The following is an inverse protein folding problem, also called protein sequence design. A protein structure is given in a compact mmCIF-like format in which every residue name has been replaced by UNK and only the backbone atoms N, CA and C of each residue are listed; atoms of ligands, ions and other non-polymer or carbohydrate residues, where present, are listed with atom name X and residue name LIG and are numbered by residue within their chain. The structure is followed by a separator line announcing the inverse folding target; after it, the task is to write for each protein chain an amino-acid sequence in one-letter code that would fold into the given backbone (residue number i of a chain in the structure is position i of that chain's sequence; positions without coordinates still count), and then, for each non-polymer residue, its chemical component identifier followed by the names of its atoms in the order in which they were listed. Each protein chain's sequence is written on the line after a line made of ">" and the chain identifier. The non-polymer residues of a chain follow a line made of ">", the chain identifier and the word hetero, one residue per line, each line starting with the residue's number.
data_IF_097240978087
#
_entry.id   IF_097240978087
#
_cell.length_a   1.000
_cell.length_b   1.000
_cell.length_c   1.000
_cell.angle_alpha   90.00
_cell.angle_beta   90.00
_cell.angle_gamma   90.00
#
_symmetry.space_group_name_H-M   'P 1'
#
loop_
_entity.id
_entity.type
_entity.pdbx_description
1 polymer ?
#
# COMPACT_ATOMS: atom_id res chain seq x y z
N UNK A 1 -16.54 16.16 -47.73
CA UNK A 1 -16.05 14.64 -47.64
C UNK A 1 -16.26 15.17 -46.04
N UNK A 2 -17.24 14.04 -45.30
CA UNK A 2 -17.73 14.34 -44.04
C UNK A 2 -17.12 12.90 -43.07
N UNK A 3 -16.82 13.19 -41.89
CA UNK A 3 -16.07 12.57 -40.95
C UNK A 3 -16.64 11.54 -40.04
N UNK A 4 -18.20 10.63 -40.56
CA UNK A 4 -19.44 10.14 -39.71
C UNK A 4 -18.93 8.45 -39.86
N UNK A 5 -18.00 8.05 -40.76
CA UNK A 5 -17.88 6.36 -40.64
C UNK A 5 -16.77 5.79 -39.18
N UNK A 6 -16.21 6.43 -38.51
CA UNK A 6 -15.72 5.37 -37.62
C UNK A 6 -16.90 5.01 -36.33
N UNK A 7 -17.91 5.58 -36.21
CA UNK A 7 -18.76 4.67 -34.78
C UNK A 7 -19.52 3.71 -35.64
N UNK A 8 -19.55 2.98 -36.78
CA UNK A 8 -20.24 1.81 -37.01
C UNK A 8 -19.58 0.58 -36.67
N UNK A 9 -18.05 0.56 -37.01
CA UNK A 9 -17.18 -0.68 -36.37
C UNK A 9 -17.54 -1.11 -35.47
N UNK A 10 -17.85 -0.52 -33.87
CA UNK A 10 -17.49 -1.02 -33.03
C UNK A 10 -18.86 -2.39 -32.19
N UNK A 11 -19.94 -1.66 -32.98
CA UNK A 11 -21.53 -2.32 -32.39
C UNK A 11 -21.32 -3.90 -32.98
N UNK A 12 -20.63 -4.27 -33.83
CA UNK A 12 -20.25 -5.43 -34.60
C UNK A 12 -19.68 -6.67 -34.53
N UNK A 13 -18.39 -5.95 -33.19
CA UNK A 13 -17.64 -6.61 -32.52
C UNK A 13 -18.39 -7.46 -31.38
N UNK A 14 -19.32 -7.44 -30.95
CA UNK A 14 -20.12 -8.00 -29.84
C UNK A 14 -21.11 -9.11 -30.04
N UNK A 15 -20.62 -9.55 -31.13
CA UNK A 15 -21.36 -10.88 -31.77
C UNK A 15 -20.63 -12.61 -32.37
N UNK A 16 -19.09 -12.23 -32.20
CA UNK A 16 -18.08 -13.17 -32.59
C UNK A 16 -18.05 -13.93 -31.39
N UNK A 17 -17.93 -15.16 -31.65
CA UNK A 17 -17.51 -16.44 -31.31
C UNK A 17 -16.04 -16.69 -30.44
N UNK A 18 -14.99 -17.37 -29.80
CA UNK A 18 -14.51 -16.65 -28.94
C UNK A 18 -12.97 -17.12 -29.46
N UNK A 19 -13.11 -17.32 -30.82
CA UNK A 19 -11.64 -18.04 -31.79
C UNK A 19 -10.59 -16.45 -32.26
N UNK A 20 -11.73 -15.78 -32.75
CA UNK A 20 -10.60 -14.90 -33.33
C UNK A 20 -10.18 -13.72 -32.24
N UNK A 21 -9.08 -13.94 -31.50
CA UNK A 21 -8.31 -12.91 -30.79
C UNK A 21 -7.52 -11.77 -31.65
N UNK A 22 -7.53 -10.98 -32.08
CA UNK A 22 -6.92 -9.54 -33.37
C UNK A 22 -5.41 -10.33 -32.69
N UNK A 23 -4.71 -10.31 -33.82
CA UNK A 23 -3.32 -10.55 -34.11
C UNK A 23 -2.26 -9.12 -33.03
N UNK A 24 -2.17 -9.77 -31.46
CA UNK A 24 -1.41 -8.54 -30.87
C UNK A 24 0.00 -8.14 -32.02
N UNK A 25 0.38 -6.95 -32.18
CA UNK A 25 1.97 -6.80 -33.07
C UNK A 25 2.75 -7.46 -32.11
N UNK A 26 3.82 -8.20 -32.76
CA UNK A 26 5.11 -9.19 -32.27
C UNK A 26 5.70 -8.17 -31.65
N UNK A 27 5.87 -8.18 -30.01
CA UNK A 27 6.50 -7.55 -29.50
C UNK A 27 6.37 -6.74 -27.97
N UNK A 28 4.64 -6.38 -28.62
CA UNK A 28 4.22 -5.72 -26.94
C UNK A 28 4.24 -6.48 -25.81
N UNK A 29 4.39 -7.78 -25.45
CA UNK A 29 4.10 -9.00 -24.91
C UNK A 29 5.91 -8.49 -23.96
N UNK A 30 6.75 -7.49 -24.03
CA UNK A 30 7.30 -6.82 -23.86
C UNK A 30 8.04 -5.89 -22.78
N UNK A 31 6.25 -5.41 -22.99
CA UNK A 31 5.75 -3.81 -22.04
C UNK A 31 6.19 -4.31 -20.83
N UNK A 32 6.64 -3.31 -19.83
CA UNK A 32 6.60 -3.72 -18.41
C UNK A 32 5.41 -3.64 -18.12
N UNK A 33 4.97 -4.36 -16.98
CA UNK A 33 3.42 -4.78 -16.32
C UNK A 33 2.79 -3.52 -16.01
N UNK A 34 3.69 -2.33 -15.39
CA UNK A 34 3.14 -0.99 -15.18
C UNK A 34 2.80 -0.06 -16.56
N UNK A 35 2.78 -0.47 -17.02
CA UNK A 35 3.12 0.20 -18.82
C UNK A 35 1.37 -0.46 -19.32
N UNK A 36 1.61 -1.50 -18.88
CA UNK A 36 -0.38 -2.93 -19.67
C UNK A 36 -1.12 -1.60 -18.49
N UNK A 37 -0.75 -1.86 -17.29
CA UNK A 37 -1.63 -1.28 -16.25
C UNK A 37 -2.39 0.18 -16.54
N UNK A 38 -1.10 1.25 -16.89
CA UNK A 38 -1.64 2.45 -17.02
C UNK A 38 -2.79 2.75 -18.21
N UNK A 39 -2.28 1.81 -19.08
CA UNK A 39 -3.46 1.54 -20.40
C UNK A 39 -4.37 1.23 -20.48
N UNK A 40 -5.02 0.49 -19.61
CA UNK A 40 -5.79 -0.30 -19.12
C UNK A 40 -6.70 0.63 -18.51
N UNK A 41 -6.23 1.21 -17.38
CA UNK A 41 -7.16 2.29 -16.67
C UNK A 41 -7.29 3.51 -17.36
N UNK A 42 -6.51 3.79 -18.97
CA UNK A 42 -7.34 5.21 -19.19
C UNK A 42 -8.42 4.60 -20.11
N UNK A 43 -7.96 3.15 -20.62
CA UNK A 43 -9.20 2.88 -21.05
C UNK A 43 -10.81 2.52 -20.77
N UNK A 44 -10.66 2.36 -19.38
CA UNK A 44 -11.45 2.26 -18.47
C UNK A 44 -12.11 4.07 -18.35
N UNK A 45 -11.51 5.15 -17.78
CA UNK A 45 -11.42 6.36 -17.83
C UNK A 45 -12.29 6.90 -19.13
N UNK A 46 -12.31 6.74 -20.11
CA UNK A 46 -13.02 7.29 -21.81
C UNK A 46 -14.44 6.47 -21.60
N UNK A 47 -14.63 5.29 -21.01
CA UNK A 47 -15.94 5.23 -21.13
C UNK A 47 -16.44 5.95 -19.84
N UNK A 48 -16.53 6.06 -18.89
CA UNK A 48 -16.80 7.28 -17.63
C UNK A 48 -17.39 8.11 -18.26
N UNK A 49 -16.64 8.63 -19.18
CA UNK A 49 -16.95 10.35 -18.93
C UNK A 49 -18.13 10.43 -20.14
N UNK A 50 -18.78 9.74 -20.32
CA UNK A 50 -19.82 9.55 -21.28
C UNK A 50 -21.32 10.25 -20.51
N UNK A 51 -20.74 11.97 -20.79
CA UNK A 51 -21.83 12.73 -19.90
C UNK A 51 -23.49 12.32 -20.66
N UNK A 52 -24.41 12.11 -19.88
CA UNK A 52 -25.47 11.82 -19.79
C UNK A 52 -26.33 12.80 -20.66
N UNK A 53 -26.86 13.04 -21.89
CA UNK A 53 -27.33 14.30 -22.29
C UNK A 53 -28.53 14.68 -21.74
N UNK A 54 -28.95 15.99 -21.09
CA UNK A 54 -29.62 16.57 -20.25
C UNK A 54 -30.90 16.84 -21.16
N UNK A 55 -31.72 15.93 -21.08
CA UNK A 55 -33.09 15.93 -21.25
C UNK A 55 -33.99 14.78 -20.96
N UNK A 56 -33.34 13.70 -20.61
CA UNK A 56 -34.50 12.47 -20.31
C UNK A 56 -35.20 12.82 -19.48
N UNK A 57 -36.63 13.14 -19.48
CA UNK A 57 -37.14 12.89 -18.41
C UNK A 57 -37.97 11.87 -18.16
N UNK A 58 -37.31 11.83 -17.39
CA UNK A 58 -38.03 9.96 -16.35
C UNK A 58 -38.72 10.46 -15.41
N UNK A 59 -40.25 10.20 -15.50
CA UNK A 59 -41.40 10.51 -14.97
C UNK A 59 -40.80 9.58 -13.46
N UNK A 60 -40.68 10.74 -12.57
CA UNK A 60 -40.27 10.02 -10.76
C UNK A 60 -41.80 9.46 -10.00
N UNK A 61 -41.71 8.29 -10.02
CA UNK A 61 -43.01 7.50 -9.49
C UNK A 61 -42.20 7.83 -8.01
N UNK A 62 -42.69 8.28 -6.84
CA UNK A 62 -43.25 8.47 -5.93
C UNK A 62 -42.65 7.50 -5.05
N UNK A 63 -41.26 7.05 -4.83
CA UNK A 63 -40.75 6.24 -3.73
C UNK A 63 -41.48 6.45 -2.76
N UNK A 64 -41.91 5.63 -1.93
CA UNK A 64 -42.61 5.63 -1.36
C UNK A 64 -41.61 5.60 0.12
N UNK A 65 -41.90 6.77 1.46
CA UNK A 65 -41.03 7.01 2.46
C UNK A 65 -40.58 5.58 2.74
N UNK A 66 -39.50 4.84 3.18
CA UNK A 66 -39.30 3.62 3.54
C UNK A 66 -38.63 4.16 5.19
N UNK A 67 -38.97 3.48 6.35
CA UNK A 67 -39.31 3.74 7.80
C UNK A 67 -37.47 3.87 7.63
N UNK A 68 -37.69 5.05 8.71
CA UNK A 68 -35.96 4.84 8.67
C UNK A 68 -35.56 3.87 9.93
N UNK A 69 -34.82 2.46 9.38
CA UNK A 69 -34.14 1.75 10.00
C UNK A 69 -33.49 2.13 11.70
N UNK A 70 -34.06 1.69 12.69
CA UNK A 70 -33.11 2.49 13.74
C UNK A 70 -31.83 1.91 13.60
N UNK A 71 -31.11 3.54 13.78
CA UNK A 71 -29.87 3.84 13.55
C UNK A 71 -28.61 2.73 14.69
N UNK A 72 -28.11 2.06 14.56
CA UNK A 72 -27.59 1.36 15.08
C UNK A 72 -26.75 2.45 15.99
N UNK A 73 -26.46 2.27 17.56
CA UNK A 73 -25.95 2.75 18.20
C UNK A 73 -24.37 3.28 17.62
N UNK A 74 -23.53 4.67 17.74
CA UNK A 74 -22.21 4.66 17.26
C UNK A 74 -21.31 3.85 17.43
N UNK A 75 -21.46 3.39 19.02
CA UNK A 75 -20.28 2.66 19.63
C UNK A 75 -20.47 1.08 18.87
N UNK A 76 -21.39 0.40 18.14
CA UNK A 76 -20.96 -1.00 17.76
C UNK A 76 -20.08 -0.33 16.68
N UNK A 77 -19.89 0.96 16.05
CA UNK A 77 -19.34 1.10 14.58
C UNK A 77 -18.33 0.86 15.11
N UNK A 78 -17.06 1.88 16.30
CA UNK A 78 -16.18 1.96 17.02
C UNK A 78 -15.88 0.51 17.23
N UNK A 79 -16.53 -0.41 17.93
CA UNK A 79 -16.27 -1.76 17.89
C UNK A 79 -15.87 -2.65 17.13
N UNK A 80 -16.46 -2.46 16.12
CA UNK A 80 -16.13 -3.32 14.91
C UNK A 80 -14.43 -2.42 14.03
N UNK A 81 -14.81 -1.13 14.43
CA UNK A 81 -13.17 -0.52 13.93
C UNK A 81 -12.15 -1.10 14.67
N UNK A 82 -12.58 -1.07 16.54
CA UNK A 82 -11.36 -1.79 16.86
C UNK A 82 -10.83 -3.22 16.31
N UNK A 83 -11.79 -3.90 16.62
CA UNK A 83 -11.82 -5.66 15.98
C UNK A 83 -11.06 -5.72 14.71
N UNK A 84 -11.70 -4.57 14.00
CA UNK A 84 -10.96 -4.90 12.65
C UNK A 84 -9.26 -4.51 12.38
N UNK A 85 -8.57 -3.31 13.49
CA UNK A 85 -7.35 -2.54 13.51
C UNK A 85 -7.06 -3.44 14.85
N UNK A 86 -6.99 -4.74 15.56
CA UNK A 86 -6.25 -5.43 16.08
C UNK A 86 -5.99 -6.94 15.36
N UNK A 87 -7.06 -7.12 14.60
CA UNK A 87 -6.83 -8.31 13.57
C UNK A 87 -5.91 -7.45 12.42
N UNK A 88 -5.70 -6.77 12.21
CA UNK A 88 -4.35 -5.93 11.19
C UNK A 88 -3.40 -6.09 11.37
N UNK A 89 -3.46 -5.85 13.07
CA UNK A 89 -1.94 -5.77 13.99
C UNK A 89 -1.30 -7.34 14.30
N UNK A 90 -2.10 -8.35 14.36
CA UNK A 90 -1.85 -9.41 14.54
C UNK A 90 -2.02 -10.30 12.49
N UNK A 91 -1.79 -9.93 12.11
CA UNK A 91 -1.50 -9.92 10.41
C UNK A 91 -0.06 -9.70 10.00
N UNK A 92 0.08 -8.17 10.42
CA UNK A 92 1.34 -7.77 10.22
C UNK A 92 2.42 -8.69 11.35
N UNK A 93 2.21 -9.01 12.49
CA UNK A 93 2.83 -9.99 13.27
C UNK A 93 2.87 -11.17 13.50
N UNK A 94 2.04 -11.76 12.73
CA UNK A 94 2.23 -13.34 12.03
C UNK A 94 2.99 -13.63 11.46
N UNK A 95 3.31 -12.54 9.75
CA UNK A 95 4.46 -12.52 9.05
C UNK A 95 6.03 -12.70 9.72
N UNK A 96 6.65 -12.62 10.66
CA UNK A 96 7.01 -12.57 11.62
C UNK A 96 7.59 -14.28 12.74
N UNK A 97 7.80 -15.25 12.15
CA UNK A 97 8.23 -15.89 12.79
C UNK A 97 9.89 -15.40 12.50
N UNK A 98 10.36 -15.50 13.58
CA UNK A 98 11.88 -15.20 14.22
C UNK A 98 12.46 -16.45 13.73
N UNK A 99 12.59 -16.69 12.15
CA UNK A 99 13.26 -17.83 12.13
C UNK A 99 15.01 -16.67 12.26
N UNK A 100 15.97 -16.68 12.09
CA UNK A 100 16.96 -16.11 11.89
C UNK A 100 17.70 -15.92 10.24
N UNK A 101 17.15 -15.05 9.90
CA UNK A 101 17.11 -14.77 8.31
C UNK A 101 18.19 -13.95 8.66
N UNK A 102 19.37 -14.09 8.26
CA UNK A 102 20.29 -13.27 8.07
C UNK A 102 20.22 -11.95 6.73
N UNK A 103 19.79 -10.93 7.27
CA UNK A 103 19.38 -9.95 6.68
C UNK A 103 20.71 -9.88 5.71
N UNK A 104 20.67 -9.63 4.78
CA UNK A 104 22.14 -9.02 3.99
C UNK A 104 22.60 -7.83 4.17
N UNK A 105 23.83 -7.57 4.67
CA UNK A 105 24.36 -6.84 5.33
C UNK A 105 23.79 -5.27 4.95
N UNK A 106 23.24 -4.49 5.43
CA UNK A 106 22.19 -3.17 5.31
C UNK A 106 23.11 -2.94 3.99
N UNK A 107 22.49 -2.53 3.03
CA UNK A 107 23.16 -1.71 2.41
C UNK A 107 23.45 -0.39 2.99
N UNK A 108 24.13 -0.09 3.58
CA UNK A 108 24.61 1.21 4.34
C UNK A 108 24.95 2.16 3.13
N UNK A 109 25.44 2.00 1.82
CA UNK A 109 25.55 3.36 1.02
C UNK A 109 24.03 3.91 0.60
N UNK A 110 23.15 2.95 0.37
CA UNK A 110 21.93 3.22 0.23
C UNK A 110 21.27 3.77 1.49
N UNK A 111 21.59 3.59 2.44
CA UNK A 111 21.26 4.36 3.90
C UNK A 111 21.94 5.74 4.01
N UNK A 112 23.00 5.74 3.74
CA UNK A 112 23.45 7.24 3.83
C UNK A 112 23.33 8.21 2.83
N UNK A 113 23.01 7.68 1.64
CA UNK A 113 22.26 8.40 0.94
C UNK A 113 20.63 9.20 0.62
N UNK A 114 19.92 8.05 1.69
CA UNK A 114 18.54 8.26 2.05
C UNK A 114 18.63 9.02 3.27
N UNK A 115 19.89 9.17 3.84
CA UNK A 115 19.87 10.04 5.11
C UNK A 115 20.24 11.95 4.60
N UNK A 116 21.20 11.69 3.84
CA UNK A 116 21.63 12.58 2.85
C UNK A 116 20.84 13.65 2.30
N UNK A 117 19.86 12.69 1.27
CA UNK A 117 18.59 13.67 0.87
C UNK A 117 17.91 14.09 1.99
N UNK A 118 17.75 13.22 2.87
CA UNK A 118 16.39 14.14 4.09
C UNK A 118 16.97 14.72 4.87
N UNK A 119 18.28 14.68 4.92
CA UNK A 119 19.21 16.62 5.42
C UNK A 119 18.54 17.74 4.61
N UNK A 120 18.64 17.42 3.19
CA UNK A 120 18.68 18.16 2.26
C UNK A 120 17.68 18.62 2.42
N UNK A 121 16.49 17.85 2.49
CA UNK A 121 15.15 18.14 2.75
C UNK A 121 14.90 18.95 3.76
N UNK A 122 14.93 18.61 4.98
CA UNK A 122 14.99 19.37 6.20
C UNK A 122 15.61 20.73 6.33
N UNK A 123 16.81 20.81 5.53
CA UNK A 123 17.42 22.41 5.64
C UNK A 123 16.95 23.17 4.26
N UNK A 124 15.93 22.67 3.05
CA UNK A 124 15.26 23.43 2.49
C UNK A 124 13.99 24.20 3.26
N UNK A 125 13.26 22.79 4.18
CA UNK A 125 12.40 22.98 4.82
C UNK A 125 12.77 24.36 5.91
N UNK A 126 14.06 24.49 6.32
CA UNK A 126 14.30 25.76 7.14
C UNK A 126 14.58 26.87 6.65
N UNK A 127 13.20 26.89 5.63
CA UNK A 127 12.66 29.15 5.24
C UNK A 127 12.24 29.15 6.37
N UNK A 128 13.74 30.33 7.19
CA UNK A 128 13.47 30.80 8.42
C UNK A 128 11.89 32.19 8.87
N UNK A 129 10.89 31.10 9.17
CA UNK A 129 10.00 32.21 9.94
C UNK A 129 10.79 33.18 10.57
N UNK A 130 10.69 34.18 10.10
CA UNK A 130 11.00 35.08 11.08
C UNK A 130 9.67 34.84 11.79
N UNK A 131 9.91 35.50 13.29
CA UNK A 131 9.03 35.50 14.44
C UNK A 131 8.25 37.18 14.34
N UNK A 132 6.93 36.70 13.97
CA UNK A 132 6.04 37.79 13.48
C UNK A 132 5.73 38.68 15.20
N UNK A 133 5.94 38.55 16.32
CA UNK A 133 5.56 39.14 17.29
C UNK A 133 6.90 38.31 18.64
N UNK A 134 7.53 39.86 19.01
CA UNK A 134 8.43 39.15 20.27
C UNK A 134 7.81 38.23 21.40
N UNK A 135 6.83 37.99 21.47
CA UNK A 135 6.51 36.49 22.35
C UNK A 135 7.03 35.22 21.70
N UNK A 136 7.13 34.97 20.68
CA UNK A 136 7.25 33.70 19.52
C UNK A 136 8.97 33.94 19.62
N UNK A 137 9.41 35.19 19.80
CA UNK A 137 11.33 35.46 19.87
C UNK A 137 11.67 34.70 21.26
N UNK A 138 10.85 35.14 22.03
CA UNK A 138 11.40 34.73 23.37
C UNK A 138 11.15 33.31 23.77
N UNK A 139 9.70 32.97 23.38
CA UNK A 139 9.68 31.63 23.41
C UNK A 139 11.21 30.70 22.60
N UNK A 140 11.26 30.83 21.98
CA UNK A 140 12.13 30.21 20.64
C UNK A 140 13.40 30.40 21.28
N UNK A 141 13.74 31.54 22.35
CA UNK A 141 15.22 31.56 23.02
C UNK A 141 15.11 30.52 23.74
N UNK A 142 13.91 30.34 24.27
CA UNK A 142 14.63 29.48 26.02
C UNK A 142 14.51 28.00 25.11
N UNK A 143 13.67 28.05 23.81
CA UNK A 143 14.10 26.56 23.39
C UNK A 143 15.36 26.29 22.66
N UNK A 144 15.86 27.46 22.70
CA UNK A 144 17.26 27.22 21.83
C UNK A 144 18.23 27.00 23.07
N UNK A 145 17.80 27.96 24.29
CA UNK A 145 18.55 27.45 25.65
C UNK A 145 18.47 26.09 26.24
N UNK A 146 17.22 26.11 26.47
CA UNK A 146 16.70 24.35 26.79
C UNK A 146 17.70 22.68 25.82
N UNK A 147 17.87 23.44 24.51
CA UNK A 147 18.90 22.56 23.35
C UNK A 147 19.93 22.48 23.49
N UNK A 148 20.40 23.76 23.43
CA UNK A 148 22.15 23.71 24.34
C UNK A 148 22.47 22.99 25.36
N UNK A 149 21.63 23.12 26.22
CA UNK A 149 21.67 22.94 27.74
C UNK A 149 21.35 21.05 27.74
N UNK A 150 20.88 20.37 27.35
CA UNK A 150 20.48 19.23 26.78
C UNK A 150 21.67 18.50 25.88
N UNK A 151 22.71 19.24 24.87
CA UNK A 151 23.50 18.77 24.17
C UNK A 151 25.06 19.03 24.64
N UNK A 152 24.94 19.56 26.30
CA UNK A 152 25.89 19.93 26.88
C UNK A 152 25.97 18.67 28.22
N UNK A 153 24.67 18.45 28.61
CA UNK A 153 24.19 17.31 29.42
C UNK A 153 24.99 15.54 28.54
N UNK A 154 24.52 15.82 27.47
CA UNK A 154 24.63 14.59 26.63
C UNK A 154 25.89 14.34 26.61
N UNK A 155 26.90 15.18 26.10
CA UNK A 155 28.28 15.26 25.65
C UNK A 155 28.95 14.79 26.89
N UNK A 156 28.38 15.23 28.41
CA UNK A 156 29.14 15.03 29.25
C UNK A 156 29.19 13.78 29.85
N UNK A 157 27.44 13.06 29.56
CA UNK A 157 27.47 11.52 29.85
C UNK A 157 28.40 11.07 29.07
N UNK A 158 28.12 11.94 28.05
CA UNK A 158 28.62 10.47 26.61
C UNK A 158 30.95 10.41 27.12
N UNK A 159 31.12 11.66 27.57
CA UNK A 159 32.89 11.80 27.94
C UNK A 159 32.91 10.95 29.42
N UNK A 160 32.09 10.71 30.08
CA UNK A 160 31.74 9.61 31.27
C UNK A 160 31.71 8.40 31.06
N UNK A 161 31.24 7.69 30.00
CA UNK A 161 31.24 6.36 29.42
C UNK A 161 32.42 6.11 29.06
N UNK A 162 33.29 6.24 29.60
CA UNK A 162 34.97 5.18 28.69
C UNK A 162 34.47 3.91 28.80
N UNK A 163 34.00 2.95 27.72
CA UNK A 163 33.89 1.70 27.65
C UNK A 163 34.77 0.68 28.24
N UNK A 164 34.42 0.33 29.31
CA UNK A 164 35.14 -0.85 29.82
C UNK A 164 35.86 -2.23 29.08
N UNK A 165 36.95 -1.63 28.29
CA UNK A 165 37.17 -2.88 27.82
C UNK A 165 37.89 -3.90 28.57
N UNK A 166 37.65 -4.85 28.93
CA UNK A 166 37.87 -5.99 29.65
C UNK A 166 39.32 -6.25 29.59
N UNK A 167 40.53 -5.76 29.81
CA UNK A 167 41.95 -6.30 29.72
C UNK A 167 42.37 -7.49 29.70
N UNK A 168 41.66 -9.12 30.15
CA UNK A 168 41.81 -9.97 30.23
C UNK A 168 41.39 -10.83 29.69
N UNK A 169 41.01 -10.40 28.16
CA UNK A 169 40.64 -11.62 27.15
C UNK A 169 41.66 -11.83 26.67
N UNK A 170 42.73 -12.88 27.12
CA UNK A 170 43.93 -13.55 25.99
C UNK A 170 43.86 -13.94 24.96
N UNK A 171 44.64 -12.68 23.76
CA UNK A 171 44.00 -13.64 22.74
C UNK A 171 45.38 -14.45 21.91
N UNK A 172 44.92 -15.63 22.92
CA UNK A 172 45.79 -16.72 22.62
C UNK A 172 45.10 -17.29 21.25
N UNK A 173 43.41 -16.88 20.93
CA UNK A 173 43.45 -17.17 19.62
C UNK A 173 44.33 -16.74 18.46
N UNK A 174 44.91 -15.45 18.48
CA UNK A 174 45.51 -15.42 17.17
C UNK A 174 47.19 -15.81 17.54
N UNK A 175 47.73 -16.70 18.14
CA UNK A 175 48.52 -17.46 18.12
C UNK A 175 48.34 -18.90 18.25
N UNK A 176 46.92 -19.49 18.29
CA UNK A 176 46.76 -20.55 17.81
C UNK A 176 46.82 -21.11 16.30
N UNK A 177 47.83 -22.32 16.07
CA UNK A 177 47.92 -23.01 14.72
C UNK A 177 47.05 -23.15 14.59
N UNK A 178 46.27 -22.95 12.93
CA UNK A 178 45.21 -23.12 12.27
C UNK A 178 44.80 -24.17 12.16
N UNK A 179 43.52 -24.84 12.64
CA UNK A 179 43.50 -27.08 12.83
C UNK A 179 44.12 -27.10 11.15
N UNK A 180 45.07 -28.34 11.01
CA UNK A 180 44.90 -28.74 9.94
C UNK A 180 44.43 -30.50 10.21
N UNK A 181 42.91 -30.66 9.62
CA UNK A 181 42.45 -32.21 10.24
C UNK A 181 43.49 -32.96 9.33
N UNK A 182 43.55 -34.23 9.90
CA UNK A 182 44.14 -35.26 9.77
C UNK A 182 43.50 -36.15 8.76
N UNK A 183 43.39 -35.84 7.39
CA UNK A 183 42.90 -36.41 6.46
C UNK A 183 43.46 -38.09 6.19
N UNK A 184 42.87 -38.86 7.26
CA UNK A 184 42.97 -39.90 6.97
C UNK A 184 42.22 -40.89 5.62
N UNK A 185 42.63 -41.03 4.54
CA UNK A 185 41.86 -40.74 3.54
C UNK A 185 41.17 -42.62 3.65
N UNK A 186 40.29 -42.20 4.07
CA UNK A 186 39.30 -43.28 3.81
C UNK A 186 38.73 -43.72 3.00
N UNK A 187 39.37 -44.73 1.59
CA UNK A 187 39.16 -44.75 -0.12
C UNK A 187 37.57 -45.31 0.12
N UNK A 188 36.41 -44.59 0.41
CA UNK A 188 34.97 -44.67 0.15
C UNK A 188 34.42 -45.31 -0.55
N UNK A 189 34.48 -46.73 -1.32
CA UNK A 189 33.27 -46.98 -2.98
C UNK A 189 32.60 -45.67 -2.75
N UNK A 190 32.20 -45.23 -4.01
CA UNK A 190 31.18 -44.75 -4.22
C UNK A 190 30.09 -45.48 -4.42
N UNK A 191 28.52 -45.85 -3.80
CA UNK A 191 27.68 -46.23 -3.64
C UNK A 191 26.56 -45.16 -4.70
N UNK A 192 26.08 -45.97 -5.83
CA UNK A 192 25.51 -45.04 -6.89
C UNK A 192 23.81 -44.64 -5.95
N UNK A 193 23.72 -43.74 -5.95
CA UNK A 193 22.70 -42.66 -5.10
C UNK A 193 21.49 -43.41 -5.70
N UNK A 194 21.12 -43.82 -5.72
CA UNK A 194 19.23 -44.18 -5.83
C UNK A 194 18.65 -42.85 -5.85
N UNK A 195 18.57 -41.97 -6.58
CA UNK A 195 18.27 -40.64 -6.86
C UNK A 195 16.97 -40.23 -7.40
N UNK A 196 15.80 -40.39 -6.63
CA UNK A 196 14.35 -40.36 -7.39
C UNK A 196 13.97 -38.98 -7.70
N UNK A 197 15.23 -38.58 -8.83
CA UNK A 197 14.79 -36.99 -9.41
C UNK A 197 13.36 -37.28 -10.10
N UNK A 198 12.63 -37.79 -10.96
CA UNK A 198 11.84 -38.22 -11.33
C UNK A 198 10.74 -37.82 -10.49
N UNK A 199 10.81 -38.64 -9.67
CA UNK A 199 9.59 -38.33 -8.57
C UNK A 199 9.15 -37.07 -7.72
N UNK A 200 11.07 -36.63 -7.48
CA UNK A 200 10.76 -35.24 -6.79
C UNK A 200 10.98 -33.78 -7.33
N UNK A 201 10.87 -34.57 -8.83
CA UNK A 201 10.83 -33.02 -9.63
C UNK A 201 9.07 -33.09 -9.79
N UNK A 202 8.41 -34.09 -10.20
CA UNK A 202 6.54 -34.19 -10.47
C UNK A 202 6.37 -33.28 -9.20
N UNK A 203 6.83 -34.17 -7.86
CA UNK A 203 6.54 -33.17 -6.68
C UNK A 203 6.49 -31.61 -6.53
N UNK A 204 8.08 -31.16 -6.94
CA UNK A 204 8.38 -30.25 -7.04
C UNK A 204 7.57 -29.30 -7.96
N UNK A 205 6.80 -29.55 -8.97
CA UNK A 205 6.14 -29.07 -9.96
C UNK A 205 4.53 -28.89 -9.43
N UNK A 206 3.85 -30.28 -9.23
CA UNK A 206 2.77 -29.94 -8.39
C UNK A 206 2.65 -29.09 -7.25
N UNK A 207 4.03 -28.81 -6.13
CA UNK A 207 3.77 -28.03 -5.45
C UNK A 207 3.95 -26.14 -5.74
N UNK A 208 5.09 -26.20 -6.86
CA UNK A 208 4.83 -24.60 -7.24
C UNK A 208 3.47 -24.38 -7.98
N UNK A 209 3.17 -25.42 -8.74
CA UNK A 209 1.59 -24.92 -9.34
C UNK A 209 0.52 -24.64 -7.98
N UNK A 210 0.70 -25.54 -7.18
CA UNK A 210 -0.65 -25.38 -6.18
C UNK A 210 0.05 -23.51 -5.42
N UNK A 211 1.55 -23.57 -5.32
CA UNK A 211 2.07 -22.45 -4.84
C UNK A 211 1.61 -21.22 -5.93
N UNK A 212 1.45 -21.04 -7.09
CA UNK A 212 0.87 -20.08 -7.88
C UNK A 212 -0.93 -19.86 -7.75
N UNK A 213 -1.48 -21.03 -7.54
CA UNK A 213 -2.88 -20.69 -7.24
C UNK A 213 -3.17 -20.35 -6.19
N UNK A 214 -2.71 -19.88 -5.11
CA UNK A 214 -2.42 -19.99 -3.38
C UNK A 214 -2.08 -18.58 -3.59
N UNK A 215 -1.03 -18.07 -4.29
CA UNK A 215 -0.59 -16.54 -4.62
C UNK A 215 -1.76 -15.87 -5.73
N UNK A 216 -2.32 -16.69 -6.25
CA UNK A 216 -3.24 -15.71 -7.35
C UNK A 216 -4.35 -15.25 -6.64
N UNK A 217 -5.06 -16.63 -5.40
CA UNK A 217 -5.95 -16.27 -4.95
C UNK A 217 -5.97 -15.41 -3.64
N UNK A 218 -4.83 -15.18 -3.19
CA UNK A 218 -4.58 -14.37 -2.42
C UNK A 218 -5.11 -12.28 -3.34
N UNK A 219 -3.60 -12.42 -3.68
CA UNK A 219 -3.97 -11.24 -4.84
C UNK A 219 -5.24 -10.99 -5.36
N UNK A 220 -6.24 -11.84 -5.78
CA UNK A 220 -7.48 -11.20 -6.03
C UNK A 220 -8.22 -10.97 -4.89
N UNK A 221 -8.26 -11.69 -3.55
CA UNK A 221 -8.75 -11.42 -2.37
C UNK A 221 -8.13 -10.13 -2.00
N UNK A 222 -7.03 -9.87 -1.82
CA UNK A 222 -6.44 -7.94 -1.47
C UNK A 222 -7.10 -7.50 -2.66
N UNK A 223 -7.17 -7.10 -3.92
CA UNK A 223 -7.77 -6.61 -4.74
C UNK A 223 -9.33 -5.88 -4.15
N UNK A 224 -9.97 -6.93 -4.21
CA UNK A 224 -11.09 -6.92 -3.69
C UNK A 224 -11.71 -6.44 -2.29
N UNK A 225 -10.73 -6.14 -1.53
CA UNK A 225 -10.62 -5.48 -0.43
C UNK A 225 -10.29 -4.24 -0.55
N UNK A 226 -9.20 -4.19 -1.14
CA UNK A 226 -9.26 -2.66 -1.80
C UNK A 226 -9.94 -2.22 -1.89
N UNK A 227 -10.55 -2.63 -3.31
CA UNK A 227 -12.01 -2.15 -3.98
C UNK A 227 -13.10 -1.73 -3.05
N UNK A 228 -13.35 -2.61 -2.06
CA UNK A 228 -14.43 -2.32 -1.15
C UNK A 228 -14.04 -1.45 -0.54
N UNK A 229 -12.73 -0.63 0.21
CA UNK A 229 -12.24 0.00 0.76
C UNK A 229 -12.39 1.47 -0.16
N UNK A 230 -12.66 1.22 -1.41
CA UNK A 230 -12.46 2.59 -2.45
C UNK A 230 -13.76 3.19 -1.96
N UNK A 231 -14.61 2.08 -2.23
CA UNK A 231 -15.95 1.84 -2.38
C UNK A 231 -16.20 3.24 -0.97
N UNK A 232 -16.02 2.17 0.28
CA UNK A 232 -16.77 3.13 1.45
C UNK A 232 -16.14 4.50 1.53
N UNK A 233 -14.98 4.72 0.99
CA UNK A 233 -14.77 6.29 1.00
C UNK A 233 -15.27 6.72 0.04
N UNK A 234 -15.46 6.64 -0.83
CA UNK A 234 -16.33 7.16 -1.98
C UNK A 234 -17.55 7.60 -1.14
N UNK A 235 -18.66 6.74 -1.35
CA UNK A 235 -19.45 6.94 -0.31
C UNK A 235 -19.80 7.55 0.49
N UNK A 236 -18.65 7.59 1.75
CA UNK A 236 -18.45 8.74 2.54
C UNK A 236 -18.30 10.17 2.46
N UNK A 237 -16.97 10.49 1.22
CA UNK A 237 -16.82 11.57 0.57
C UNK A 237 -18.69 12.32 0.06
N UNK A 238 -19.06 11.24 -0.61
CA UNK A 238 -20.51 12.18 -1.47
C UNK A 238 -21.29 12.16 -0.27
N UNK A 239 -21.55 11.67 0.89
CA UNK A 239 -22.19 11.64 2.31
C UNK A 239 -22.08 12.70 2.54
N UNK A 240 -20.75 13.66 2.69
CA UNK A 240 -20.21 15.13 3.07
C UNK A 240 -20.45 15.86 1.87
N UNK A 241 -20.25 15.35 1.25
CA UNK A 241 -20.24 16.85 -0.34
C UNK A 241 -21.86 16.72 -1.05
N UNK A 242 -22.59 15.75 -0.61
CA UNK A 242 -24.41 15.87 -0.97
C UNK A 242 -24.61 17.08 0.24
N UNK A 243 -24.36 18.18 -0.43
CA UNK A 243 -25.03 19.45 0.12
C UNK A 243 -26.42 19.32 -0.55
N UNK A 244 -27.40 19.05 0.45
CA UNK A 244 -28.55 19.31 0.10
C UNK A 244 -28.74 20.77 0.48
N UNK A 245 -28.92 21.40 -0.90
CA UNK A 245 -29.47 22.75 -0.39
C UNK A 245 -31.14 22.61 0.06
N UNK A 246 -30.94 23.23 0.83
CA UNK A 246 -32.12 23.64 1.90
C UNK A 246 -33.30 24.10 0.37
N UNK A 247 -34.13 23.41 0.78
CA UNK A 247 -35.25 24.14 -0.14
C UNK A 247 -35.15 25.50 -0.40
N UNK A 248 -35.09 26.29 -0.91
CA UNK A 248 -35.01 27.72 -1.12
C UNK A 248 -36.32 28.70 -0.13
N UNK A 249 -35.37 29.22 0.69
CA UNK A 249 -36.96 29.46 1.66
C UNK A 249 -38.17 30.33 0.83
N UNK A 250 -37.80 31.17 -0.27
CA UNK A 250 -38.71 31.51 -1.25
C UNK A 250 -39.72 30.54 -2.27
N UNK A 251 -39.22 29.10 -2.06
CA UNK A 251 -39.92 28.58 -2.69
C UNK A 251 -41.79 28.40 -1.72
N UNK A 252 -42.60 29.10 -1.92
CA UNK A 252 -43.79 28.98 -1.13
C UNK A 252 -44.99 27.50 -1.15
N UNK A 253 -44.44 26.56 -0.28
CA UNK A 253 -45.36 25.93 -0.18
C UNK A 253 -46.76 26.04 -0.49
N UNK A 254 -47.32 25.70 -1.79
CA UNK A 254 -48.44 25.86 -2.17
C UNK A 254 -49.20 25.01 -1.30
N UNK A 255 -50.01 25.84 -0.17
CA UNK A 255 -51.35 25.56 0.73
C UNK A 255 -52.32 24.83 -0.43
N UNK A 256 -52.51 23.68 -0.47
CA UNK A 256 -53.48 23.48 -0.83
C UNK A 256 -54.50 23.12 -0.03
N UNK A 257 -55.45 24.46 0.18
CA UNK A 257 -56.63 24.71 0.44
C UNK A 257 -58.02 23.22 -0.01
N UNK A 258 -58.22 22.22 0.56
CA UNK A 258 -59.06 21.52 0.32
C UNK A 258 -60.30 22.50 0.78
N UNK A 259 -61.13 22.66 -0.06
CA UNK A 259 -62.87 23.15 -0.16
C UNK A 259 -63.18 22.04 -0.68
N UNK A 260 -64.33 21.64 0.11
CA UNK A 260 -65.36 20.53 -0.15
C UNK A 260 -65.19 19.33 0.25
#
# INVERSE_FOLDING_TARGET
>A
MTINNWCKLANDASKATPEDRPKVLPGLDCLDDRLQAVLREQGWQKSSHKRKPAGGGQKRRKAKKAKTKFSTPRFQEYQKLYADNLRDLKRCAAGNEYKFRSRPVPDFQRSHQLLQKRQQYLCSLKKLTKPKSPRTLATSMEALVKRKNKERQLKRQASNSTPKTNPSSSMDYMLRQPFRPRTECSFTRPKPFQLHTKKRALGRFLYDKEKRVRMETRCVELANEWLKSERREFIRLRKLTNFKANPSPWRKKKIIHNRG
#
